data_IF_750794700667
#
_entry.id   IF_750794700667
#
_cell.length_a   1.000
_cell.length_b   1.000
_cell.length_c   1.000
_cell.angle_alpha   90.00
_cell.angle_beta   90.00
_cell.angle_gamma   90.00
#
_symmetry.space_group_name_H-M   'P 1'
#
loop_
_entity.id
_entity.type
_entity.pdbx_description
1 polymer ?
#
# COMPACT_ATOMS: atom_id res chain seq x y z
N UNK A 1 -12.86 6.25 37.24
CA UNK A 1 -12.79 8.38 36.83
C UNK A 1 -11.08 8.52 36.94
N UNK A 2 -10.04 7.50 37.74
CA UNK A 2 -8.57 7.49 38.14
C UNK A 2 -8.05 7.36 36.55
N UNK A 3 -8.33 6.71 36.37
CA UNK A 3 -7.77 6.11 35.14
C UNK A 3 -8.24 7.22 33.61
N UNK A 4 -9.42 7.98 33.60
CA UNK A 4 -9.99 9.06 32.94
C UNK A 4 -8.72 9.89 33.11
N UNK A 5 -8.63 10.16 33.94
CA UNK A 5 -8.06 11.69 34.84
C UNK A 5 -6.22 11.69 33.81
N UNK A 6 -5.95 10.53 34.56
CA UNK A 6 -4.52 10.24 34.12
C UNK A 6 -4.20 10.55 32.63
N UNK A 7 -5.37 9.84 31.79
CA UNK A 7 -4.98 10.07 30.24
C UNK A 7 -5.43 11.07 29.90
N UNK A 8 -6.24 11.81 30.19
CA UNK A 8 -6.58 13.38 29.97
C UNK A 8 -4.80 14.49 30.59
N UNK A 9 -4.38 14.00 31.68
CA UNK A 9 -3.01 14.58 32.13
C UNK A 9 -2.05 14.41 30.96
N UNK A 10 -2.02 13.09 30.87
CA UNK A 10 -0.53 12.75 29.65
C UNK A 10 -1.02 13.01 28.05
N UNK A 11 -2.40 13.47 27.82
CA UNK A 11 -2.69 14.23 26.62
C UNK A 11 -2.41 15.68 26.82
N UNK A 12 -2.66 16.08 27.85
CA UNK A 12 -2.33 17.74 28.02
C UNK A 12 -0.67 17.71 27.70
N UNK A 13 -0.07 17.46 28.54
CA UNK A 13 1.43 16.91 28.36
C UNK A 13 2.24 16.86 27.30
N UNK A 14 1.58 16.58 26.22
CA UNK A 14 2.25 15.82 25.36
C UNK A 14 1.93 17.04 24.55
N UNK A 15 0.89 17.65 24.30
CA UNK A 15 0.45 18.79 23.54
C UNK A 15 0.93 19.86 23.86
N UNK A 16 0.92 20.33 24.92
CA UNK A 16 1.73 21.48 25.14
C UNK A 16 3.24 21.10 25.47
N UNK A 17 4.23 20.05 25.51
CA UNK A 17 5.43 19.74 25.47
C UNK A 17 5.60 20.07 23.69
N UNK A 18 4.68 19.48 23.17
CA UNK A 18 4.88 19.64 21.36
C UNK A 18 4.92 21.46 20.97
N UNK A 19 3.78 21.96 21.35
CA UNK A 19 3.74 23.23 21.24
C UNK A 19 5.15 24.30 21.59
N UNK A 20 5.34 24.19 22.76
CA UNK A 20 6.79 24.51 23.32
C UNK A 20 7.70 24.05 21.81
N UNK A 21 8.01 22.73 21.76
CA UNK A 21 9.12 22.40 20.78
C UNK A 21 8.63 23.27 19.73
N UNK A 22 7.74 23.29 18.93
CA UNK A 22 7.26 24.40 17.84
C UNK A 22 8.14 26.08 17.84
N UNK A 23 7.64 26.21 19.03
CA UNK A 23 7.68 27.75 19.51
C UNK A 23 9.43 28.04 19.57
N UNK A 24 9.94 27.13 20.51
CA UNK A 24 11.46 27.47 21.06
C UNK A 24 12.10 26.60 19.90
N UNK A 25 12.09 26.10 18.95
CA UNK A 25 12.76 25.47 17.65
C UNK A 25 13.63 24.05 18.29
N UNK A 26 13.12 23.86 19.20
CA UNK A 26 14.19 22.53 20.27
C UNK A 26 13.18 21.37 20.20
N UNK A 27 13.44 20.73 18.95
CA UNK A 27 13.08 19.36 18.49
C UNK A 27 14.29 18.53 19.42
N UNK A 28 13.21 17.41 20.28
CA UNK A 28 13.99 16.34 21.04
C UNK A 28 15.43 16.01 19.51
N UNK A 29 16.68 15.44 19.97
CA UNK A 29 17.56 14.67 19.62
C UNK A 29 17.01 13.29 19.73
N UNK A 30 16.99 12.94 18.25
CA UNK A 30 16.55 12.04 17.84
C UNK A 30 17.26 10.47 17.39
N UNK A 31 17.09 9.42 17.57
CA UNK A 31 17.96 8.55 17.70
C UNK A 31 18.22 7.85 16.13
N UNK A 32 19.71 7.87 15.70
CA UNK A 32 19.77 7.85 13.97
C UNK A 32 19.12 6.97 13.44
N UNK A 33 19.18 5.40 14.61
CA UNK A 33 18.36 4.59 14.15
C UNK A 33 17.31 4.55 13.52
N UNK A 34 16.31 5.32 14.53
CA UNK A 34 14.94 5.52 14.17
C UNK A 34 14.75 6.21 13.19
N UNK A 35 15.64 7.42 12.49
CA UNK A 35 15.68 7.96 11.80
C UNK A 35 15.77 7.81 9.93
N UNK A 36 16.79 6.49 10.39
CA UNK A 36 16.86 5.72 8.90
C UNK A 36 15.43 4.79 8.84
N UNK A 37 15.00 3.92 9.72
CA UNK A 37 14.35 3.17 10.02
C UNK A 37 13.01 3.92 9.46
N UNK A 38 12.52 5.63 9.85
CA UNK A 38 11.39 6.91 9.36
C UNK A 38 11.54 6.89 7.66
N UNK A 39 12.84 6.97 7.68
CA UNK A 39 13.04 7.48 6.21
C UNK A 39 12.73 6.19 5.21
N UNK A 40 12.99 5.01 5.46
CA UNK A 40 12.87 3.32 5.09
C UNK A 40 11.45 3.22 4.65
N UNK A 41 10.52 3.26 6.11
CA UNK A 41 9.16 3.57 5.81
C UNK A 41 8.50 4.42 4.80
N UNK A 42 8.32 5.32 5.04
CA UNK A 42 7.82 6.72 3.66
C UNK A 42 8.49 6.17 2.32
N UNK A 43 9.82 5.80 1.89
CA UNK A 43 10.03 4.97 1.27
C UNK A 43 9.48 3.90 0.64
N UNK A 44 8.98 3.13 1.35
CA UNK A 44 8.15 1.92 1.35
C UNK A 44 6.64 2.46 0.78
N UNK A 45 6.56 3.08 1.62
CA UNK A 45 4.94 3.62 1.72
C UNK A 45 5.28 4.60 0.01
N UNK A 46 5.91 5.29 -0.47
CA UNK A 46 5.50 5.53 -1.45
C UNK A 46 5.92 4.64 -2.53
N UNK A 47 6.81 3.96 -2.63
CA UNK A 47 6.57 2.69 -3.69
C UNK A 47 5.63 1.94 -3.64
N UNK A 48 4.97 1.42 -2.69
CA UNK A 48 3.55 0.79 -2.72
C UNK A 48 2.69 1.47 -2.85
N UNK A 49 2.72 2.86 -2.92
CA UNK A 49 1.66 3.71 -3.20
C UNK A 49 1.27 4.15 -4.92
N UNK A 50 2.40 3.70 -5.42
CA UNK A 50 2.55 3.84 -6.76
C UNK A 50 2.33 2.24 -7.52
N UNK A 51 2.89 1.75 -6.70
CA UNK A 51 2.51 0.01 -7.16
C UNK A 51 1.10 -0.39 -7.67
N UNK A 52 0.20 0.31 -6.00
CA UNK A 52 -1.15 -0.23 -6.08
C UNK A 52 -1.70 0.44 -7.29
N UNK A 53 -1.40 1.70 -7.72
CA UNK A 53 -1.94 2.52 -8.51
C UNK A 53 -1.94 2.36 -9.95
N UNK A 54 -0.66 1.53 -10.13
CA UNK A 54 -0.28 0.87 -11.43
C UNK A 54 -1.25 -0.28 -11.79
N UNK A 55 -1.06 -1.27 -10.72
CA UNK A 55 -1.82 -2.65 -10.85
C UNK A 55 -3.34 -2.37 -10.21
N UNK A 56 -3.99 -1.09 -9.70
CA UNK A 56 -5.41 -0.71 -10.20
C UNK A 56 -5.77 -0.16 -11.73
N UNK A 57 -5.05 0.26 -12.44
CA UNK A 57 -5.05 0.56 -13.43
C UNK A 57 -5.05 -0.52 -14.46
N UNK A 58 -3.97 -1.36 -14.54
CA UNK A 58 -4.10 -2.31 -15.07
C UNK A 58 -5.34 -3.39 -15.14
N UNK A 59 -6.03 -3.50 -13.56
CA UNK A 59 -7.28 -3.87 -13.58
C UNK A 59 -8.16 -3.39 -14.07
N UNK A 60 -8.47 -2.14 -14.24
CA UNK A 60 -9.36 -1.50 -14.44
C UNK A 60 -9.09 -1.38 -16.28
N UNK A 61 -8.33 -1.51 -16.45
CA UNK A 61 -8.25 -1.85 -18.13
C UNK A 61 -8.99 -3.03 -19.03
N UNK A 62 -8.73 -4.57 -17.68
CA UNK A 62 -9.77 -5.76 -18.15
C UNK A 62 -10.79 -5.41 -17.98
N UNK A 63 -11.61 -4.74 -17.22
CA UNK A 63 -12.95 -4.03 -16.97
C UNK A 63 -13.65 -3.49 -18.43
N UNK A 64 -12.50 -2.50 -18.75
CA UNK A 64 -13.10 -1.70 -20.13
C UNK A 64 -12.95 -2.83 -21.28
N UNK A 65 -11.86 -3.90 -21.31
CA UNK A 65 -11.56 -4.61 -22.36
C UNK A 65 -12.77 -5.37 -22.06
N UNK A 66 -13.44 -5.65 -21.36
CA UNK A 66 -14.80 -7.13 -20.93
C UNK A 66 -15.68 -6.00 -21.59
N UNK A 67 -16.07 -4.73 -21.86
CA UNK A 67 -16.97 -4.03 -22.17
C UNK A 67 -17.17 -3.92 -23.38
N UNK A 68 -15.94 -3.29 -23.78
CA UNK A 68 -15.77 -3.59 -25.52
C UNK A 68 -15.77 -4.86 -25.85
N UNK A 69 -15.18 -5.60 -25.64
CA UNK A 69 -15.45 -7.14 -26.05
C UNK A 69 -16.78 -7.78 -26.23
N UNK A 70 -17.47 -7.28 -25.61
CA UNK A 70 -18.69 -7.72 -24.75
C UNK A 70 -19.59 -7.30 -25.93
N UNK A 71 -19.32 -6.24 -26.64
CA UNK A 71 -20.27 -5.47 -27.50
C UNK A 71 -19.60 -5.36 -28.81
N UNK A 72 -18.40 -5.52 -29.14
CA UNK A 72 -17.21 -5.53 -30.63
C UNK A 72 -18.59 -6.22 -31.67
N UNK A 73 -18.83 -7.63 -31.56
CA UNK A 73 -19.12 -8.75 -32.56
C UNK A 73 -20.23 -8.13 -32.83
N UNK A 74 -21.06 -7.69 -32.00
CA UNK A 74 -22.81 -7.02 -32.05
C UNK A 74 -22.80 -6.09 -33.42
N UNK A 75 -21.42 -4.87 -32.71
CA UNK A 75 -21.51 -3.94 -33.78
C UNK A 75 -20.71 -4.28 -34.92
N UNK A 76 -19.92 -5.10 -34.83
CA UNK A 76 -19.14 -5.78 -36.17
C UNK A 76 -20.48 -6.61 -37.08
N UNK A 77 -20.84 -7.88 -36.60
CA UNK A 77 -22.37 -7.95 -37.07
C UNK A 77 -23.24 -7.17 -37.53
N UNK A 78 -23.58 -5.86 -37.51
CA UNK A 78 -24.65 -4.74 -37.55
C UNK A 78 -24.00 -4.21 -39.01
N UNK A 79 -22.63 -3.84 -39.47
CA UNK A 79 -21.94 -3.95 -40.44
C UNK A 79 -21.65 -4.57 -41.73
N UNK A 80 -22.08 -5.77 -41.16
CA UNK A 80 -22.09 -6.71 -42.70
C UNK A 80 -23.59 -7.06 -42.77
N UNK A 81 -23.63 -7.26 -44.32
CA UNK A 81 -24.89 -7.23 -44.92
C UNK A 81 -25.80 -8.85 -44.36
N UNK A 82 -26.78 -9.39 -44.34
CA UNK A 82 -27.71 -10.05 -43.90
C UNK A 82 -27.77 -11.89 -44.12
N UNK A 83 -26.01 -12.13 -45.32
CA UNK A 83 -26.06 -13.04 -46.38
C UNK A 83 -25.14 -13.81 -45.67
N UNK A 84 -24.51 -13.50 -44.32
CA UNK A 84 -23.08 -14.29 -43.67
C UNK A 84 -24.27 -15.01 -42.34
N UNK A 85 -24.13 -15.98 -42.05
CA UNK A 85 -24.54 -16.42 -40.78
C UNK A 85 -23.21 -17.00 -39.58
N UNK A 86 -22.59 -16.44 -39.77
CA UNK A 86 -21.12 -16.99 -38.55
C UNK A 86 -20.65 -15.67 -38.09
N UNK A 87 -21.47 -15.55 -36.74
CA UNK A 87 -20.79 -14.06 -35.73
C UNK A 87 -19.55 -14.57 -35.26
N UNK A 88 -18.78 -13.98 -35.21
CA UNK A 88 -17.68 -14.33 -34.04
C UNK A 88 -18.05 -14.32 -32.47
N UNK A 89 -17.46 -15.01 -31.69
CA UNK A 89 -17.65 -15.27 -30.39
C UNK A 89 -16.91 -14.39 -29.94
N UNK A 90 -17.09 -13.29 -29.04
CA UNK A 90 -15.90 -12.95 -28.22
C UNK A 90 -16.64 -13.49 -26.30
N UNK A 91 -17.21 -13.83 -26.43
CA UNK A 91 -17.81 -15.04 -25.28
C UNK A 91 -16.38 -14.90 -24.52
N UNK A 92 -15.37 -15.91 -25.09
CA UNK A 92 -14.08 -16.05 -24.30
C UNK A 92 -13.13 -15.14 -23.86
N UNK A 93 -13.44 -13.63 -24.56
CA UNK A 93 -12.50 -13.16 -23.89
C UNK A 93 -13.54 -11.90 -23.15
N UNK A 94 -14.20 -11.71 -22.75
CA UNK A 94 -15.30 -10.80 -22.05
C UNK A 94 -15.14 -12.10 -20.64
N UNK A 95 -15.22 -13.16 -20.54
CA UNK A 95 -14.84 -14.09 -19.32
C UNK A 95 -12.92 -14.07 -18.82
N UNK A 96 -12.78 -14.26 -20.11
CA UNK A 96 -11.07 -14.30 -19.73
C UNK A 96 -11.02 -12.58 -18.65
N UNK A 97 -11.00 -11.60 -19.75
CA UNK A 97 -11.32 -10.45 -18.68
C UNK A 97 -11.80 -9.92 -17.36
N UNK A 98 -13.02 -10.96 -17.21
CA UNK A 98 -13.70 -10.91 -15.89
C UNK A 98 -13.26 -11.73 -15.43
N UNK A 99 -12.72 -12.56 -15.22
CA UNK A 99 -12.25 -13.45 -14.26
C UNK A 99 -10.47 -12.96 -14.01
N UNK A 100 -9.77 -12.13 -15.00
CA UNK A 100 -8.56 -10.95 -14.10
C UNK A 100 -9.06 -9.95 -13.52
N UNK A 101 -10.32 -9.48 -13.74
CA UNK A 101 -10.51 -8.21 -13.25
C UNK A 101 -11.27 -8.07 -12.06
N UNK A 102 -12.02 -9.18 -11.82
CA UNK A 102 -12.85 -9.81 -10.82
C UNK A 102 -12.06 -10.78 -9.51
N UNK A 103 -11.65 -11.70 -10.16
CA UNK A 103 -10.46 -12.93 -8.87
C UNK A 103 -9.13 -12.55 -9.34
N UNK A 104 -8.34 -12.87 -10.55
CA UNK A 104 -7.43 -13.05 -10.54
C UNK A 104 -6.30 -12.01 -9.84
N UNK A 105 -6.13 -11.02 -10.78
CA UNK A 105 -5.53 -9.15 -10.39
C UNK A 105 -5.80 -9.11 -8.86
N UNK A 106 -6.69 -9.09 -8.50
CA UNK A 106 -7.53 -8.85 -6.89
C UNK A 106 -6.88 -9.78 -5.63
N UNK A 107 -6.47 -11.20 -5.94
CA UNK A 107 -6.71 -12.05 -5.04
C UNK A 107 -4.92 -12.01 -5.55
N UNK A 108 -4.25 -12.16 -6.57
CA UNK A 108 -2.64 -11.95 -6.76
C UNK A 108 -1.67 -11.00 -6.08
N UNK A 109 -1.96 -10.05 -6.68
CA UNK A 109 -1.68 -8.58 -6.75
C UNK A 109 -2.22 -7.66 -6.24
N UNK A 110 -3.22 -7.36 -5.70
CA UNK A 110 -4.13 -6.24 -5.16
C UNK A 110 -3.89 -6.62 -3.69
N UNK A 111 -4.45 -7.59 -3.03
CA UNK A 111 -4.53 -8.28 -1.78
C UNK A 111 -3.18 -8.46 -1.29
N UNK A 112 -2.07 -8.69 -1.48
CA UNK A 112 -0.51 -9.11 -0.94
C UNK A 112 -0.51 -7.30 -0.67
N UNK A 113 -0.55 -6.61 -1.53
CA UNK A 113 -0.18 -5.01 -1.69
C UNK A 113 -0.87 -4.26 -0.60
N UNK A 114 -1.97 -4.43 -0.52
CA UNK A 114 -2.96 -4.04 0.54
C UNK A 114 -2.61 -4.18 1.94
N UNK A 115 -2.45 -5.43 1.96
CA UNK A 115 -1.61 -6.08 3.52
C UNK A 115 -0.38 -5.54 3.88
N UNK A 116 0.31 -4.84 2.75
CA UNK A 116 1.74 -4.26 2.98
C UNK A 116 1.69 -2.63 2.94
N UNK A 117 0.26 -2.61 2.42
CA UNK A 117 0.04 -0.72 2.79
C UNK A 117 -0.25 -0.91 4.60
N UNK A 118 -1.45 -1.67 4.96
CA UNK A 118 -1.79 -1.83 6.31
C UNK A 118 -0.68 -2.11 7.39
N UNK A 119 0.18 -2.51 6.91
CA UNK A 119 1.36 -2.91 7.66
C UNK A 119 2.30 -1.64 8.10
N UNK A 120 2.26 -0.65 6.31
CA UNK A 120 2.97 0.53 7.63
C UNK A 120 2.19 1.75 7.70
N UNK A 121 0.49 1.60 7.54
CA UNK A 121 -0.35 2.34 8.71
C UNK A 121 -0.23 1.73 9.88
N UNK A 122 0.02 0.62 10.57
CA UNK A 122 -0.05 0.09 11.64
C UNK A 122 1.61 0.29 11.88
N UNK A 123 2.69 0.85 11.29
CA UNK A 123 4.00 1.01 11.69
C UNK A 123 3.76 2.38 12.14
N UNK A 124 3.24 3.20 11.35
CA UNK A 124 3.15 4.81 11.53
C UNK A 124 2.22 5.04 12.91
N UNK A 125 1.10 4.43 13.32
CA UNK A 125 0.29 4.33 14.91
C UNK A 125 1.54 3.82 15.81
N UNK A 126 2.21 2.79 15.86
CA UNK A 126 3.43 2.88 16.32
C UNK A 126 4.41 3.84 16.65
N UNK A 127 5.09 4.47 15.50
CA UNK A 127 5.51 5.72 15.65
C UNK A 127 4.99 6.35 16.28
N UNK A 128 3.80 7.10 16.58
CA UNK A 128 3.06 8.25 17.00
C UNK A 128 3.08 7.84 18.50
N UNK A 129 2.34 6.37 18.86
CA UNK A 129 2.39 5.58 20.35
C UNK A 129 4.26 5.66 20.98
N UNK A 130 4.79 5.78 19.85
CA UNK A 130 6.68 5.96 20.33
C UNK A 130 6.37 7.40 20.48
N UNK A 131 6.81 8.07 19.60
CA UNK A 131 6.85 9.56 19.95
C UNK A 131 5.58 10.37 21.45
N UNK A 132 4.84 9.95 21.30
CA UNK A 132 4.00 10.07 22.50
C UNK A 132 4.42 9.30 24.07
N UNK A 133 5.00 8.39 24.14
CA UNK A 133 5.57 7.81 25.10
C UNK A 133 7.14 8.35 25.33
N UNK A 134 7.75 8.91 24.38
CA UNK A 134 9.08 9.80 24.68
C UNK A 134 8.59 10.70 25.26
N UNK A 135 7.86 11.43 25.19
CA UNK A 135 7.81 13.22 25.36
C UNK A 135 6.95 12.72 27.40
N UNK A 136 6.10 11.79 27.24
CA UNK A 136 5.98 11.15 28.80
C UNK A 136 7.35 11.21 29.23
N UNK A 137 7.97 10.39 29.16
CA UNK A 137 9.41 9.60 29.61
C UNK A 137 10.57 10.85 29.67
N UNK A 138 10.69 11.84 28.88
CA UNK A 138 11.48 13.39 28.92
C UNK A 138 10.75 13.93 30.27
N UNK A 139 9.53 14.13 30.09
CA UNK A 139 8.98 14.74 31.26
C UNK A 139 8.88 14.21 32.97
N UNK A 140 9.50 12.82 32.47
CA UNK A 140 8.88 12.17 34.22
C UNK A 140 10.64 12.19 34.31
N UNK A 141 11.47 12.08 33.93
CA UNK A 141 13.02 12.09 33.52
C UNK A 141 12.79 13.39 34.38
N UNK A 142 12.65 14.80 34.01
CA UNK A 142 13.07 15.88 34.13
C UNK A 142 12.45 16.40 35.83
N UNK A 143 10.96 15.47 35.82
CA UNK A 143 10.41 15.28 37.13
C UNK A 143 11.35 15.03 38.03
N UNK A 144 11.90 13.71 37.92
CA UNK A 144 12.54 12.90 38.83
C UNK A 144 13.94 13.89 38.95
N UNK A 145 14.83 14.59 38.27
CA UNK A 145 15.77 15.10 38.39
C UNK A 145 15.48 16.69 39.41
N UNK A 146 14.62 16.86 38.90
CA UNK A 146 13.76 18.10 39.87
C UNK A 146 13.62 17.71 41.63
N UNK A 147 12.86 16.50 41.57
CA UNK A 147 12.94 15.74 43.21
C UNK A 147 14.49 15.58 43.96
N UNK A 148 15.18 14.77 42.84
CA UNK A 148 16.38 14.51 43.27
C UNK A 148 16.95 15.61 43.66
N UNK A 149 17.35 17.14 43.10
CA UNK A 149 17.98 17.80 43.07
C UNK A 149 17.45 18.63 44.64
N UNK A 150 16.20 18.28 44.88
CA UNK A 150 15.55 18.94 45.82
C UNK A 150 15.65 18.19 47.61
N UNK A 151 16.25 16.93 47.14
CA UNK A 151 16.44 15.48 48.43
C UNK A 151 15.07 15.21 48.39
N UNK A 152 14.22 15.12 47.65
CA UNK A 152 12.46 14.12 47.88
C UNK A 152 12.60 12.88 48.07
N UNK A 153 11.93 12.20 49.11
CA UNK A 153 11.72 11.14 48.59
C UNK A 153 11.51 11.03 47.22
N UNK A 154 11.81 9.83 46.24
CA UNK A 154 11.76 9.72 44.89
C UNK A 154 11.72 8.38 44.03
N UNK A 155 11.19 7.56 45.42
CA UNK A 155 10.98 6.26 45.34
C UNK A 155 10.07 5.61 44.17
N UNK A 156 8.88 6.41 44.21
CA UNK A 156 7.58 6.11 43.71
C UNK A 156 8.31 7.15 41.84
N UNK A 157 8.39 7.99 41.81
CA UNK A 157 9.03 8.81 40.88
C UNK A 157 9.93 7.97 39.50
N UNK A 158 11.23 7.52 40.33
CA UNK A 158 11.70 6.28 40.19
C UNK A 158 10.86 4.95 39.48
N UNK A 159 10.11 4.56 39.77
CA UNK A 159 9.21 3.62 39.95
C UNK A 159 8.01 3.66 38.41
N UNK A 160 7.43 4.87 38.49
CA UNK A 160 6.68 5.37 37.44
C UNK A 160 7.40 5.62 35.94
N UNK A 161 8.72 6.20 36.14
CA UNK A 161 9.64 6.41 35.02
C UNK A 161 10.63 5.29 34.41
N UNK A 162 10.47 4.59 34.95
CA UNK A 162 11.52 3.28 34.64
C UNK A 162 9.90 2.16 34.02
N UNK A 163 8.52 2.30 34.27
CA UNK A 163 7.78 2.01 33.99
C UNK A 163 7.24 2.82 32.27
N UNK A 164 7.30 3.95 32.37
CA UNK A 164 7.13 4.72 30.86
C UNK A 164 8.39 4.23 30.08
N UNK A 165 9.87 4.27 30.69
CA UNK A 165 10.85 4.02 29.77
C UNK A 165 11.12 2.48 28.77
N UNK A 166 10.35 1.34 29.78
CA UNK A 166 9.97 -0.02 29.44
C UNK A 166 9.09 0.01 28.11
N UNK A 167 8.11 1.05 28.32
CA UNK A 167 6.65 1.45 27.34
C UNK A 167 7.17 2.36 26.15
N UNK A 168 8.18 3.11 25.93
CA UNK A 168 8.83 4.09 24.98
C UNK A 168 9.95 2.46 24.60
N UNK A 169 10.89 2.13 25.23
CA UNK A 169 11.54 1.00 24.81
C UNK A 169 10.58 0.21 23.79
N UNK A 170 9.35 -0.53 24.50
CA UNK A 170 8.48 -1.34 23.63
C UNK A 170 7.86 -1.08 22.17
N UNK A 171 7.62 0.35 22.19
CA UNK A 171 7.03 0.87 20.80
C UNK A 171 8.29 1.08 19.99
N UNK A 172 9.49 1.34 20.46
CA UNK A 172 10.71 1.82 19.63
C UNK A 172 11.30 0.36 19.17
N UNK A 173 11.51 -0.85 19.66
CA UNK A 173 11.96 -1.96 19.25
C UNK A 173 10.51 -2.64 18.36
N UNK A 174 9.14 -2.35 18.41
CA UNK A 174 8.33 -2.73 17.47
C UNK A 174 8.63 -2.11 16.49
N UNK A 175 8.74 -0.65 16.04
CA UNK A 175 8.97 -0.18 15.31
C UNK A 175 9.95 -0.63 14.43
N UNK A 176 11.35 -0.74 14.89
CA UNK A 176 12.82 -0.98 14.39
C UNK A 176 12.54 -2.52 13.77
N UNK A 177 12.15 -3.25 14.61
CA UNK A 177 12.34 -4.25 14.11
C UNK A 177 10.99 -4.67 12.67
N UNK A 178 9.94 -3.77 12.93
CA UNK A 178 8.79 -4.18 11.88
C UNK A 178 9.05 -3.27 10.47
N UNK A 179 9.57 -2.22 10.69
CA UNK A 179 10.57 -1.29 9.40
C UNK A 179 11.26 -2.25 8.87
N UNK A 180 12.18 -3.06 9.26
CA UNK A 180 13.31 -3.94 9.00
C UNK A 180 12.97 -5.68 8.76
N UNK A 181 11.84 -5.91 8.81
CA UNK A 181 11.09 -6.94 8.40
C UNK A 181 10.34 -6.82 7.37
N UNK A 182 9.27 -5.61 7.10
CA UNK A 182 9.09 -5.08 5.70
C UNK A 182 10.15 -4.68 4.71
N UNK A 183 10.71 -4.10 5.45
CA UNK A 183 11.72 -3.78 4.73
C UNK A 183 12.84 -4.66 3.56
N UNK A 184 13.27 -5.48 4.57
CA UNK A 184 13.55 -7.53 3.61
C UNK A 184 12.91 -7.48 2.88
N UNK A 185 11.12 -7.73 3.16
CA UNK A 185 10.80 -8.41 2.26
C UNK A 185 10.29 -7.96 1.59
N UNK A 186 10.58 -6.44 0.67
CA UNK A 186 9.90 -5.61 0.08
C UNK A 186 9.76 -5.77 -1.81
N UNK A 187 11.16 -6.51 -1.49
CA UNK A 187 11.19 -6.86 -3.14
C UNK A 187 11.23 -7.67 -3.53
N UNK A 188 10.68 -9.04 -2.59
CA UNK A 188 10.13 -10.35 -2.76
C UNK A 188 8.53 -10.24 -3.09
N UNK A 189 8.01 -8.95 -2.20
CA UNK A 189 6.26 -8.50 -2.72
C UNK A 189 6.27 -7.85 -3.55
N UNK A 190 7.29 -6.93 -4.56
CA UNK A 190 6.80 -6.30 -5.66
C UNK A 190 7.30 -7.20 -6.57
N UNK A 191 8.20 -7.94 -6.73
CA UNK A 191 8.27 -8.60 -7.70
C UNK A 191 6.91 -9.95 -8.13
N UNK A 192 6.87 -10.38 -6.66
CA UNK A 192 5.05 -11.34 -7.29
C UNK A 192 4.19 -10.56 -7.73
N UNK A 193 4.15 -9.25 -7.27
CA UNK A 193 2.84 -8.39 -7.87
C UNK A 193 3.27 -7.87 -9.14
N UNK A 194 4.68 -7.42 -9.64
CA UNK A 194 4.85 -7.32 -10.92
C UNK A 194 4.89 -9.00 -11.59
N UNK A 195 5.20 -9.67 -11.50
CA UNK A 195 4.96 -11.25 -12.02
C UNK A 195 3.27 -11.16 -12.04
N UNK A 196 2.79 -11.67 -11.16
CA UNK A 196 1.22 -11.30 -11.22
C UNK A 196 0.47 -10.53 -12.25
N UNK A 197 0.59 -9.69 -11.94
CA UNK A 197 0.04 -8.66 -12.98
C UNK A 197 0.38 -8.54 -14.37
N UNK A 198 1.48 -8.86 -14.73
CA UNK A 198 2.30 -9.47 -16.17
C UNK A 198 1.70 -10.67 -16.92
N UNK A 199 1.76 -11.78 -15.48
CA UNK A 199 1.36 -12.91 -16.14
C UNK A 199 -0.03 -12.87 -17.01
N UNK A 200 -0.93 -12.44 -15.89
CA UNK A 200 -2.86 -11.97 -16.28
C UNK A 200 -3.09 -11.34 -17.05
N UNK A 201 -2.02 -10.11 -17.44
CA UNK A 201 -1.87 -9.74 -18.74
C UNK A 201 -1.39 -10.89 -19.98
N UNK A 202 -0.64 -10.77 -20.13
CA UNK A 202 -0.45 -12.08 -21.01
C UNK A 202 -1.31 -12.72 -21.37
N UNK A 203 -2.03 -13.63 -20.27
CA UNK A 203 -2.65 -14.66 -20.71
C UNK A 203 -3.89 -13.99 -21.16
N UNK A 204 -4.53 -12.91 -21.02
CA UNK A 204 -6.09 -12.20 -21.67
C UNK A 204 -5.32 -11.83 -22.60
N UNK A 205 -4.30 -11.47 -22.71
CA UNK A 205 -3.49 -10.70 -24.28
C UNK A 205 -3.28 -12.07 -25.37
N UNK A 206 -3.06 -13.05 -24.91
CA UNK A 206 -3.21 -14.63 -25.91
C UNK A 206 -4.73 -15.08 -25.99
N UNK A 207 -5.61 -15.03 -25.15
CA UNK A 207 -6.89 -14.96 -25.39
C UNK A 207 -7.45 -13.81 -26.61
N UNK A 208 -7.68 -13.05 -26.41
CA UNK A 208 -7.62 -11.88 -27.23
C UNK A 208 -7.13 -12.30 -28.82
N UNK A 209 -5.91 -12.63 -28.70
CA UNK A 209 -5.35 -12.37 -30.18
C UNK A 209 -5.97 -13.71 -30.85
N UNK A 210 -6.37 -14.64 -30.20
CA UNK A 210 -6.73 -16.23 -30.38
C UNK A 210 -8.30 -15.57 -31.04
N UNK A 211 -9.12 -15.17 -30.31
CA UNK A 211 -10.56 -14.56 -30.65
C UNK A 211 -10.30 -13.63 -32.14
N UNK A 212 -9.58 -13.16 -32.16
CA UNK A 212 -9.61 -12.12 -32.85
C UNK A 212 -8.80 -12.66 -34.52
N UNK A 213 -8.11 -13.71 -34.73
CA UNK A 213 -7.74 -14.17 -35.17
C UNK A 213 -8.97 -15.33 -36.07
N UNK A 214 -9.66 -16.03 -34.96
CA UNK A 214 -10.82 -16.80 -35.47
C UNK A 214 -11.84 -16.02 -36.14
N UNK A 215 -12.17 -14.63 -35.30
CA UNK A 215 -13.09 -13.11 -36.53
C UNK A 215 -12.39 -13.26 -37.34
N UNK A 216 -11.09 -12.93 -38.16
CA UNK A 216 -11.12 -12.57 -39.45
C UNK A 216 -11.30 -14.05 -40.46
N UNK A 217 -10.64 -15.27 -39.65
CA UNK A 217 -11.24 -16.59 -40.17
C UNK A 217 -12.50 -16.57 -41.10
N UNK A 218 -13.33 -16.44 -39.38
CA UNK A 218 -14.70 -16.45 -39.90
C UNK A 218 -15.71 -15.51 -40.70
N UNK A 219 -15.03 -14.46 -40.79
CA UNK A 219 -15.55 -13.39 -41.60
C UNK A 219 -14.77 -13.14 -42.99
N UNK A 220 -13.91 -13.96 -43.46
CA UNK A 220 -13.34 -14.67 -44.63
C UNK A 220 -12.37 -13.24 -44.85
N UNK A 221 -11.36 -12.39 -44.21
CA UNK A 221 -11.30 -11.35 -44.22
C UNK A 221 -9.59 -10.98 -44.02
N UNK A 222 -8.91 -11.60 -45.19
CA UNK A 222 -7.19 -11.13 -45.10
C UNK A 222 -6.25 -9.87 -45.12
N UNK A 223 -5.68 -9.81 -43.51
CA UNK A 223 -4.91 -8.56 -43.41
C UNK A 223 -3.67 -8.55 -43.99
N UNK A 224 -3.47 -7.21 -44.85
CA UNK A 224 -2.56 -6.54 -45.35
C UNK A 224 -1.74 -6.37 -44.87
N UNK A 225 -1.04 -6.76 -44.34
CA UNK A 225 0.39 -6.07 -43.03
C UNK A 225 0.86 -4.68 -43.59
N UNK A 226 1.03 -4.38 -45.29
CA UNK A 226 1.13 -3.44 -46.31
C UNK A 226 0.53 -2.20 -46.10
N UNK A 227 -1.09 -1.71 -45.81
CA UNK A 227 -2.06 -1.32 -45.30
C UNK A 227 -2.13 -0.76 -44.41
N UNK A 228 -1.05 -1.06 -43.25
CA UNK A 228 -1.17 -0.77 -41.58
C UNK A 228 0.27 -0.50 -41.23
N UNK A 229 0.39 0.05 -40.81
CA UNK A 229 1.51 1.32 -40.13
C UNK A 229 1.36 0.21 -38.96
N UNK A 230 3.12 -0.68 -38.43
CA UNK A 230 3.33 -1.31 -37.40
C UNK A 230 3.07 -0.63 -36.15
N UNK A 231 2.62 -1.15 -34.96
CA UNK A 231 2.51 -0.13 -33.57
C UNK A 231 4.34 -0.30 -32.96
N UNK A 232 5.14 -0.91 -33.46
CA UNK A 232 6.41 -1.37 -32.98
C UNK A 232 6.72 0.35 -33.81
N UNK A 233 7.41 1.23 -33.62
CA UNK A 233 8.81 2.12 -34.26
C UNK A 233 8.38 3.08 -33.48
#
# INVERSE_FOLDING_TARGET
>A
MKKFLKQTKNAVTVSTSNVKAKVTGHKAEEDPDFMDKNTKLNEIEERLQKLLEAVTTVNSIFKENQKVFAKFNSVLASTMTDEEPARADTTPIATACTNAYVTCVPKYALAPLNEAISTVKNLKDIREKRKHNLVLLQNDEKNLSEAQSKSKDTAQLEAETQARKAKYEEFHNQFIAGVDELYDNRVKLYKKVIAATTFYYSEVSKVINVELEKSLDKYNVTVDSSEYQPVDQ
#
